data_IF_720466519684
#
_entry.id   IF_720466519684
#
_cell.length_a   1.000
_cell.length_b   1.000
_cell.length_c   1.000
_cell.angle_alpha   90.00
_cell.angle_beta   90.00
_cell.angle_gamma   90.00
#
_symmetry.space_group_name_H-M   'P 1'
#
loop_
_entity.id
_entity.type
_entity.pdbx_description
1 polymer ?
#
# COMPACT_ATOMS: atom_id res chain seq x y z
N UNK A 1 31.21 5.26 20.06
CA UNK A 1 29.48 5.46 20.42
C UNK A 1 28.62 5.79 19.40
N UNK A 2 29.10 6.78 18.51
CA UNK A 2 28.42 7.31 17.60
C UNK A 2 27.89 6.38 16.62
N UNK A 3 28.64 5.58 15.65
CA UNK A 3 28.38 4.56 15.00
C UNK A 3 27.24 3.54 15.83
N UNK A 4 27.55 2.92 16.43
CA UNK A 4 26.36 2.19 17.43
C UNK A 4 24.78 3.13 17.37
N UNK A 5 24.94 3.82 17.87
CA UNK A 5 23.63 5.20 17.98
C UNK A 5 23.19 5.17 16.65
N UNK A 6 23.51 5.55 15.75
CA UNK A 6 23.06 5.99 13.80
C UNK A 6 22.58 4.79 13.78
N UNK A 7 23.44 3.46 14.13
CA UNK A 7 22.95 1.71 13.99
C UNK A 7 21.97 1.82 14.38
N UNK A 8 21.54 1.98 15.65
CA UNK A 8 20.19 1.87 16.28
C UNK A 8 19.26 2.64 16.04
N UNK A 9 19.03 4.06 15.42
CA UNK A 9 18.03 4.87 15.30
C UNK A 9 17.45 4.35 13.49
N UNK A 10 18.71 3.81 12.79
CA UNK A 10 18.49 3.44 11.56
C UNK A 10 17.31 2.17 11.50
N UNK A 11 17.62 0.93 12.23
CA UNK A 11 17.13 0.03 12.56
C UNK A 11 15.47 0.00 13.08
N UNK A 12 15.66 0.83 14.15
CA UNK A 12 14.65 1.33 15.19
C UNK A 12 13.62 2.12 14.16
N UNK A 13 13.89 2.78 13.21
CA UNK A 13 13.32 3.30 11.91
C UNK A 13 12.44 2.19 11.08
N UNK A 14 13.45 1.83 10.74
CA UNK A 14 13.35 0.76 9.81
C UNK A 14 11.87 -0.42 10.18
N UNK A 15 12.46 -1.09 11.71
CA UNK A 15 11.25 -2.06 12.76
C UNK A 15 9.94 -0.69 12.28
N UNK A 16 10.05 0.38 13.43
CA UNK A 16 8.80 1.31 12.77
C UNK A 16 8.15 1.22 11.90
N UNK A 17 8.49 1.53 10.52
CA UNK A 17 7.81 1.42 8.81
C UNK A 17 7.50 0.17 9.23
N UNK A 18 7.67 -0.97 8.79
CA UNK A 18 6.79 -2.19 9.11
C UNK A 18 5.90 -2.29 9.95
N UNK A 19 6.09 -2.07 11.17
CA UNK A 19 5.24 -2.07 11.71
C UNK A 19 3.80 -0.67 11.69
N UNK A 20 3.89 0.17 11.16
CA UNK A 20 3.14 1.32 10.44
C UNK A 20 2.25 0.69 9.45
N UNK A 21 3.22 0.17 8.21
CA UNK A 21 2.71 -0.13 6.77
C UNK A 21 1.50 -1.16 6.91
N UNK A 22 1.69 -1.85 8.49
CA UNK A 22 1.27 -2.98 8.82
C UNK A 22 -0.25 -2.47 9.86
N UNK A 23 -0.18 -1.46 10.31
CA UNK A 23 -0.87 -1.51 11.73
C UNK A 23 -2.31 -1.83 11.32
N UNK A 24 -2.92 -1.16 10.30
CA UNK A 24 -4.22 -1.91 10.16
C UNK A 24 -4.72 -3.14 10.23
N UNK A 25 -3.54 -4.21 9.44
CA UNK A 25 -3.61 -5.63 9.95
C UNK A 25 -3.48 -5.93 11.62
N UNK A 26 -2.32 -5.19 12.74
CA UNK A 26 -1.97 -5.41 13.62
C UNK A 26 -3.47 -5.01 14.63
N UNK A 27 -3.93 -4.12 14.44
CA UNK A 27 -5.15 -3.11 15.13
C UNK A 27 -6.94 -3.95 14.98
N UNK A 28 -6.73 -4.23 13.63
CA UNK A 28 -8.21 -4.97 13.00
C UNK A 28 -8.25 -6.17 12.30
N UNK A 29 -6.98 -6.58 12.88
CA UNK A 29 -6.81 -8.41 11.95
C UNK A 29 -7.19 -8.23 10.48
N UNK A 30 -7.40 -7.24 9.72
CA UNK A 30 -8.16 -7.22 8.22
C UNK A 30 -6.73 -6.87 7.65
N UNK A 31 -6.49 -7.24 6.32
CA UNK A 31 -5.51 -7.40 5.51
C UNK A 31 -5.78 -5.79 4.94
N UNK A 32 -4.47 -5.82 4.33
CA UNK A 32 -3.79 -4.62 3.61
C UNK A 32 -4.98 -4.27 2.03
N UNK A 33 -5.76 -3.67 2.03
CA UNK A 33 -7.32 -3.08 1.19
C UNK A 33 -6.22 -2.89 -0.42
N UNK A 34 -5.08 -3.07 -0.67
CA UNK A 34 -3.81 -2.41 -1.99
C UNK A 34 -4.56 -0.53 -1.90
N UNK A 35 -3.46 -0.10 -2.75
CA UNK A 35 -3.63 1.31 -3.26
C UNK A 35 -4.63 1.03 -4.64
N UNK A 36 -4.82 2.66 -4.75
CA UNK A 36 -5.39 2.57 -6.24
C UNK A 36 -5.02 1.56 -7.38
N UNK A 37 -3.52 1.44 -7.47
CA UNK A 37 -2.65 1.12 -8.40
C UNK A 37 -3.08 -0.69 -8.59
N UNK A 38 -2.77 -1.39 -7.21
CA UNK A 38 -2.67 -2.68 -7.31
C UNK A 38 -3.93 -3.41 -7.62
N UNK A 39 -5.23 -2.63 -7.67
CA UNK A 39 -6.32 -3.16 -8.56
C UNK A 39 -6.80 -2.30 -10.13
N UNK A 40 -6.30 -1.76 -10.58
CA UNK A 40 -6.38 -1.01 -12.11
C UNK A 40 -5.87 -2.29 -13.16
N UNK A 41 -7.04 -3.22 -14.01
CA UNK A 41 -6.51 -4.05 -14.63
C UNK A 41 -5.50 -3.90 -16.24
N UNK A 42 -5.64 -2.33 -16.17
CA UNK A 42 -3.97 -2.16 -16.98
C UNK A 42 -2.84 -1.63 -16.17
N UNK A 43 -2.63 -1.84 -14.83
CA UNK A 43 -1.92 -1.76 -14.73
C UNK A 43 -0.96 -2.63 -13.79
N UNK A 44 -1.70 -3.68 -14.09
CA UNK A 44 -1.84 -4.83 -13.19
C UNK A 44 -0.19 -5.64 -13.52
N UNK A 45 -0.07 -5.53 -15.03
CA UNK A 45 1.30 -6.06 -15.12
C UNK A 45 2.28 -5.22 -15.14
N UNK A 46 2.25 -3.73 -14.87
CA UNK A 46 3.78 -3.14 -14.96
C UNK A 46 3.10 -1.59 -13.38
N UNK A 47 3.46 -1.89 -12.81
CA UNK A 47 3.93 -0.99 -11.43
C UNK A 47 3.13 0.30 -11.38
N UNK A 48 2.22 0.33 -10.57
CA UNK A 48 1.60 1.49 -9.52
C UNK A 48 0.39 2.11 -9.85
N UNK A 49 0.17 3.25 -9.40
CA UNK A 49 -1.25 4.10 -8.75
C UNK A 49 -2.64 4.42 -9.47
N UNK A 50 -3.51 4.12 -9.71
CA UNK A 50 -4.17 4.32 -10.54
C UNK A 50 -5.23 5.86 -10.28
N UNK A 51 -5.30 7.03 -10.63
CA UNK A 51 -5.59 8.28 -10.50
C UNK A 51 -7.59 8.29 -11.42
N UNK A 52 -7.66 7.20 -11.79
CA UNK A 52 -9.10 7.19 -12.41
C UNK A 52 -10.73 6.78 -11.64
N UNK A 53 -10.03 5.99 -10.66
CA UNK A 53 -10.90 5.33 -10.71
C UNK A 53 -12.20 5.34 -9.49
N UNK A 54 -11.62 6.13 -8.29
CA UNK A 54 -12.74 6.47 -7.22
C UNK A 54 -12.98 5.30 -6.38
N UNK A 55 -12.96 4.25 -6.41
CA UNK A 55 -13.92 3.25 -5.54
C UNK A 55 -13.19 2.99 -4.07
N UNK A 56 -14.43 2.99 -3.34
CA UNK A 56 -14.23 2.30 -1.92
C UNK A 56 -13.16 1.64 -1.89
N UNK A 57 -13.04 1.09 -0.81
CA UNK A 57 -11.61 0.31 -0.12
C UNK A 57 -12.13 -1.15 -0.46
N UNK A 58 -13.45 -1.56 -0.56
CA UNK A 58 -14.02 -3.17 -0.78
C UNK A 58 -14.50 -2.84 -1.90
N UNK A 59 -14.71 -2.29 -2.81
CA UNK A 59 -15.12 -2.08 -4.45
C UNK A 59 -13.98 -2.43 -5.27
N UNK A 60 -14.43 -3.41 -6.07
CA UNK A 60 -13.34 -3.73 -7.77
C UNK A 60 -13.64 -2.05 -8.24
N UNK A 61 -12.20 -1.79 -8.64
CA UNK A 61 -12.43 -1.03 -9.67
C UNK A 61 -13.22 -0.74 -11.19
N UNK A 62 -14.42 0.03 -10.85
CA UNK A 62 -15.21 -0.84 -12.11
C UNK A 62 -15.22 0.71 -13.37
N UNK A 63 -13.98 -0.10 -14.40
CA UNK A 63 -13.67 0.48 -15.37
C UNK A 63 -15.15 1.05 -16.54
N UNK A 64 -15.37 2.11 -16.87
CA UNK A 64 -16.23 2.11 -18.08
C UNK A 64 -16.43 1.18 -19.21
N UNK A 65 -17.38 0.54 -19.15
CA UNK A 65 -17.41 -0.12 -20.15
C UNK A 65 -16.94 0.61 -22.05
N UNK A 66 -16.10 0.34 -22.73
CA UNK A 66 -15.66 1.17 -23.99
C UNK A 66 -16.28 0.77 -24.94
N UNK A 67 -17.67 1.03 -25.43
CA UNK A 67 -17.91 0.76 -26.54
C UNK A 67 -16.84 0.96 -27.90
N UNK A 68 -17.23 -0.42 -28.92
CA UNK A 68 -16.68 -0.42 -29.90
C UNK A 68 -17.18 -0.07 -30.93
#
# INVERSE_FOLDING_TARGET
MEFLYVLAIVFGIFGLSFLLINIRHLFTGQEFRGTCATNNPMLKNEIGECTVCGRKPDEACKMPEVQH
#
